data_IF_952514441774
#
_entry.id   IF_952514441774
#
_cell.length_a   1.000
_cell.length_b   1.000
_cell.length_c   1.000
_cell.angle_alpha   90.00
_cell.angle_beta   90.00
_cell.angle_gamma   90.00
#
_symmetry.space_group_name_H-M   'P 1'
#
loop_
_entity.id
_entity.type
_entity.pdbx_description
1 polymer ?
#
# COMPACT_ATOMS: atom_id res chain seq x y z
N UNK A 1 7.13 22.33 26.49
CA UNK A 1 7.44 23.26 25.27
C UNK A 1 6.59 22.67 24.50
N UNK A 2 5.51 23.95 23.91
CA UNK A 2 4.44 23.59 22.75
C UNK A 2 5.21 23.27 21.43
N UNK A 3 4.35 22.08 21.85
CA UNK A 3 4.82 20.72 20.03
C UNK A 3 4.63 21.71 18.73
N UNK A 4 6.03 22.08 18.37
CA UNK A 4 6.14 22.98 17.00
C UNK A 4 5.48 21.85 16.09
N UNK A 5 4.60 22.86 15.26
CA UNK A 5 3.80 21.94 14.49
C UNK A 5 4.73 22.45 12.89
N UNK A 6 4.67 21.59 11.98
CA UNK A 6 5.37 21.89 10.94
C UNK A 6 4.33 21.68 9.46
N UNK A 7 3.99 22.23 8.44
CA UNK A 7 3.11 22.48 7.65
C UNK A 7 4.29 22.32 6.28
N UNK A 8 4.13 21.12 5.59
CA UNK A 8 4.30 20.99 4.02
C UNK A 8 4.10 20.77 3.26
N UNK A 9 3.58 20.56 1.49
CA UNK A 9 3.10 20.41 1.07
C UNK A 9 3.32 19.53 -0.37
N UNK A 10 2.35 18.81 -1.04
CA UNK A 10 2.70 18.28 -1.84
C UNK A 10 1.81 17.78 -3.20
N UNK A 11 1.58 18.77 -4.15
CA UNK A 11 0.75 18.61 -5.69
C UNK A 11 1.36 17.50 -6.39
N UNK A 12 -0.12 17.05 -6.98
CA UNK A 12 0.31 15.93 -7.93
C UNK A 12 -0.85 15.87 -8.94
N UNK A 13 -1.15 15.32 -9.85
CA UNK A 13 -2.30 14.56 -10.38
C UNK A 13 -2.32 13.38 -9.54
N UNK A 14 -3.96 12.67 -9.44
CA UNK A 14 -4.41 11.38 -9.30
C UNK A 14 -5.67 11.34 -10.48
N UNK A 15 -5.81 9.99 -10.42
CA UNK A 15 -7.45 9.46 -10.87
C UNK A 15 -8.80 9.82 -10.50
N UNK A 16 -9.61 9.97 -11.21
CA UNK A 16 -11.05 9.89 -10.44
C UNK A 16 -11.20 8.94 -9.56
N UNK A 17 -10.83 7.66 -10.40
CA UNK A 17 -11.25 6.99 -8.88
C UNK A 17 -10.57 6.77 -7.80
N UNK A 18 -9.45 7.25 -7.43
CA UNK A 18 -8.44 7.50 -6.61
C UNK A 18 -8.82 8.35 -5.76
N UNK A 19 -9.40 9.49 -6.46
CA UNK A 19 -9.84 10.82 -5.26
C UNK A 19 -11.88 10.27 -4.98
N UNK A 20 -11.84 9.55 -5.73
CA UNK A 20 -13.52 9.20 -4.90
C UNK A 20 -12.86 7.97 -3.79
N UNK A 21 -11.98 7.02 -4.15
CA UNK A 21 -11.52 6.59 -2.76
C UNK A 21 -11.24 7.36 -1.81
N UNK A 22 -10.43 8.34 -2.22
CA UNK A 22 -9.58 9.31 -1.14
C UNK A 22 -11.22 9.83 -0.34
N UNK A 23 -11.86 9.75 -0.43
CA UNK A 23 -13.14 10.99 -0.21
C UNK A 23 -14.45 10.34 0.83
N UNK A 24 -13.93 8.57 0.37
CA UNK A 24 -14.94 7.15 0.91
C UNK A 24 -13.75 7.29 2.51
N UNK A 25 -12.82 7.56 2.31
CA UNK A 25 -11.62 7.31 3.15
C UNK A 25 -11.24 8.17 4.52
N UNK A 26 -12.11 9.54 4.24
CA UNK A 26 -12.23 10.67 5.25
C UNK A 26 -12.02 10.32 6.60
N UNK A 27 -10.95 10.60 7.04
CA UNK A 27 -10.58 10.01 8.55
C UNK A 27 -10.10 9.00 8.70
N UNK A 28 -9.88 8.35 7.76
CA UNK A 28 -9.08 6.73 7.44
C UNK A 28 -7.55 7.00 7.26
N UNK A 29 -6.82 5.91 6.10
CA UNK A 29 -5.67 5.81 6.55
C UNK A 29 -4.75 6.08 5.17
N UNK A 30 -4.10 6.72 4.71
CA UNK A 30 -3.43 6.70 3.60
C UNK A 30 -1.81 6.51 4.06
N UNK A 31 -1.54 5.63 2.48
CA UNK A 31 0.22 5.37 2.68
C UNK A 31 0.66 5.90 1.43
N UNK A 32 2.19 6.25 0.80
CA UNK A 32 2.33 6.54 -0.40
C UNK A 32 3.19 5.26 -0.61
N UNK A 33 3.39 4.62 -1.59
CA UNK A 33 4.03 3.53 -2.33
C UNK A 33 5.44 3.79 -2.84
N UNK A 34 5.90 5.16 -2.83
CA UNK A 34 7.09 5.68 -3.08
C UNK A 34 7.71 6.39 -2.21
N UNK A 35 8.92 7.33 -2.26
CA UNK A 35 9.20 7.93 -1.77
C UNK A 35 8.45 9.06 -1.52
N UNK A 36 8.09 10.13 -0.42
CA UNK A 36 7.00 11.25 -0.77
C UNK A 36 8.35 12.30 -0.65
N UNK A 37 8.37 13.11 -2.24
CA UNK A 37 8.97 14.44 -1.54
C UNK A 37 7.86 15.24 -1.87
N UNK A 38 8.19 16.33 -0.57
CA UNK A 38 7.10 17.51 -0.59
C UNK A 38 7.62 19.01 -0.22
N UNK A 39 7.27 19.91 -0.47
CA UNK A 39 7.92 21.41 -0.50
C UNK A 39 6.92 22.20 1.00
N UNK A 40 8.23 22.92 1.83
CA UNK A 40 7.17 23.47 2.76
C UNK A 40 6.64 25.02 2.10
N UNK A 41 6.75 25.37 0.57
CA UNK A 41 6.59 26.37 -0.03
C UNK A 41 4.70 25.32 -0.88
N UNK A 42 3.67 26.20 -0.72
CA UNK A 42 2.59 26.01 -1.35
C UNK A 42 2.61 26.57 -2.59
N UNK A 43 3.62 27.54 -3.18
CA UNK A 43 3.67 27.49 -4.60
C UNK A 43 4.31 26.31 -5.75
N UNK A 44 5.12 25.34 -5.10
CA UNK A 44 5.87 24.69 -5.55
C UNK A 44 4.63 23.58 -5.61
N UNK A 45 4.10 23.39 -4.66
CA UNK A 45 2.99 22.26 -4.45
C UNK A 45 1.92 22.27 -5.79
N UNK A 46 1.78 23.98 -5.94
CA UNK A 46 0.52 23.98 -6.73
C UNK A 46 1.18 24.01 -8.08
N UNK A 47 2.41 24.22 -8.60
CA UNK A 47 2.92 24.26 -9.70
C UNK A 47 2.72 22.44 -9.96
N UNK A 48 2.82 21.62 -9.74
CA UNK A 48 2.58 20.20 -9.67
C UNK A 48 1.27 19.84 -9.49
N UNK A 49 0.66 20.75 -8.94
CA UNK A 49 -0.99 19.95 -9.18
C UNK A 49 -1.40 20.45 -10.28
N UNK A 50 -1.26 21.75 -10.84
CA UNK A 50 -1.48 22.55 -11.88
C UNK A 50 -1.41 22.15 -13.05
N UNK A 51 0.16 21.63 -13.26
CA UNK A 51 0.69 21.46 -14.53
C UNK A 51 0.11 19.74 -15.49
N UNK A 52 -0.68 19.31 -14.84
CA UNK A 52 -1.53 17.98 -15.40
C UNK A 52 -2.74 18.39 -15.48
N UNK A 53 -3.81 19.61 -15.14
CA UNK A 53 -5.07 20.36 -15.47
C UNK A 53 -5.84 19.94 -16.68
N UNK A 54 -4.47 19.97 -17.53
CA UNK A 54 -4.63 20.14 -19.57
C UNK A 54 -4.99 18.69 -19.80
N UNK A 55 -4.80 17.31 -18.80
CA UNK A 55 -5.14 16.11 -18.94
C UNK A 55 -6.59 15.87 -18.93
N UNK A 56 -7.37 15.49 -19.73
CA UNK A 56 -9.03 14.96 -19.89
C UNK A 56 -9.22 14.35 -18.50
N UNK A 57 -7.99 13.36 -17.58
CA UNK A 57 -8.71 12.23 -17.03
C UNK A 57 -7.93 12.41 -15.78
N UNK A 58 -6.86 13.35 -15.91
CA UNK A 58 -6.42 13.75 -14.23
C UNK A 58 -6.98 14.77 -13.69
N UNK A 59 -7.02 14.54 -12.17
CA UNK A 59 -7.37 15.75 -10.98
C UNK A 59 -6.24 16.39 -10.55
N UNK A 60 -6.04 18.02 -10.26
CA UNK A 60 -4.60 18.11 -9.57
C UNK A 60 -5.14 18.07 -7.96
N UNK A 61 -4.68 17.69 -7.44
CA UNK A 61 -4.41 17.76 -5.74
C UNK A 61 -3.16 18.25 -4.92
N UNK A 62 -4.14 18.57 -3.98
CA UNK A 62 -2.62 19.09 -3.15
C UNK A 62 -3.02 18.66 -1.73
N UNK A 63 -1.94 18.23 -1.57
CA UNK A 63 -1.56 17.48 0.08
C UNK A 63 -1.40 18.50 1.48
N UNK A 64 -2.04 19.04 2.08
CA UNK A 64 -1.47 19.84 3.00
C UNK A 64 -0.86 18.68 3.88
N UNK A 65 0.33 18.39 4.76
CA UNK A 65 0.69 17.39 5.55
C UNK A 65 1.26 18.29 6.29
N UNK A 66 0.25 17.70 7.82
CA UNK A 66 1.09 18.12 9.08
C UNK A 66 1.72 17.53 9.73
N UNK A 67 3.11 17.74 10.25
CA UNK A 67 4.56 17.07 10.81
C UNK A 67 4.07 17.45 12.38
N UNK A 68 4.51 16.79 13.35
CA UNK A 68 4.09 16.95 14.89
C UNK A 68 5.50 16.35 15.25
N UNK A 69 6.90 16.84 15.00
CA UNK A 69 7.95 16.37 15.34
C UNK A 69 8.49 15.58 16.45
N UNK A 70 7.78 16.01 17.46
CA UNK A 70 8.77 15.44 18.93
C UNK A 70 7.46 13.72 18.74
N UNK A 71 6.84 13.75 17.72
CA UNK A 71 5.81 12.43 18.06
C UNK A 71 6.18 11.44 16.55
N UNK A 72 6.94 11.95 15.74
CA UNK A 72 6.82 11.09 14.53
C UNK A 72 8.12 10.20 14.55
N UNK A 73 7.72 8.79 14.57
CA UNK A 73 8.64 7.73 14.00
C UNK A 73 9.09 7.44 12.74
N UNK A 74 8.82 8.24 12.23
CA UNK A 74 8.85 8.10 10.23
C UNK A 74 9.45 9.04 10.13
N UNK A 75 10.83 8.15 9.50
CA UNK A 75 11.86 8.86 8.51
C UNK A 75 11.92 9.48 8.09
N UNK A 76 12.50 11.05 7.62
CA UNK A 76 12.68 12.00 7.09
C UNK A 76 13.55 12.41 6.48
N UNK A 77 13.98 13.23 5.63
CA UNK A 77 15.11 14.31 5.36
C UNK A 77 15.01 15.29 4.67
N UNK A 78 15.41 16.34 5.54
CA UNK A 78 15.59 17.46 4.38
C UNK A 78 16.55 17.49 3.49
N UNK A 79 16.46 17.76 2.54
CA UNK A 79 16.91 18.08 1.31
C UNK A 79 17.84 19.41 0.95
N UNK A 80 17.40 20.70 1.95
CA UNK A 80 17.77 21.73 1.72
C UNK A 80 19.46 22.26 1.01
N UNK A 81 20.32 21.36 1.61
CA UNK A 81 21.69 21.63 1.07
C UNK A 81 22.19 20.54 0.19
N UNK A 82 21.16 19.87 -0.52
CA UNK A 82 21.68 18.67 -1.38
C UNK A 82 20.40 18.89 -2.87
N UNK A 83 19.55 19.56 -2.57
CA UNK A 83 18.65 19.30 -3.96
C UNK A 83 19.28 20.44 -5.35
N UNK A 84 19.39 19.94 -6.07
CA UNK A 84 19.55 20.89 -7.52
C UNK A 84 19.03 21.74 -7.88
N UNK A 85 17.41 21.84 -7.03
CA UNK A 85 16.76 23.18 -6.87
C UNK A 85 16.86 24.33 -5.65
N UNK A 86 18.12 23.91 -4.77
CA UNK A 86 18.65 24.24 -3.49
C UNK A 86 17.39 25.75 -3.33
N UNK A 87 17.79 27.08 -4.23
CA UNK A 87 17.36 27.86 -3.37
C UNK A 87 16.03 29.14 -3.14
N UNK A 88 14.56 27.29 -3.30
CA UNK A 88 13.68 27.57 -3.44
C UNK A 88 12.71 26.77 -3.00
N UNK A 89 13.03 25.42 -2.83
CA UNK A 89 12.09 24.33 -2.88
C UNK A 89 11.62 23.76 -0.95
N UNK A 90 12.72 23.97 -0.09
CA UNK A 90 13.31 23.38 0.64
C UNK A 90 12.18 21.80 0.90
N UNK A 91 12.94 21.07 0.76
CA UNK A 91 12.28 19.41 -0.18
C UNK A 91 12.71 18.89 0.99
N UNK A 92 11.36 18.10 1.85
CA UNK A 92 11.40 16.94 2.44
C UNK A 92 11.26 15.80 1.98
N UNK A 93 11.89 15.29 2.39
CA UNK A 93 11.78 13.72 1.79
C UNK A 93 11.55 12.38 2.95
N UNK A 94 10.44 11.90 2.50
CA UNK A 94 9.52 11.03 3.29
C UNK A 94 10.25 9.20 2.92
N UNK A 95 10.50 8.36 3.79
CA UNK A 95 10.17 7.11 3.49
C UNK A 95 9.09 6.60 2.77
N UNK A 96 9.32 5.89 1.69
CA UNK A 96 8.56 4.73 1.23
C UNK A 96 7.49 4.26 2.72
N UNK A 97 6.21 3.61 2.23
CA UNK A 97 5.41 3.24 3.30
C UNK A 97 4.99 4.47 4.31
N UNK A 98 5.40 5.89 4.26
CA UNK A 98 4.93 6.22 5.49
C UNK A 98 2.94 6.74 5.47
N UNK A 99 2.80 6.44 6.53
CA UNK A 99 1.41 6.31 6.63
C UNK A 99 1.22 7.89 7.25
N UNK A 100 -0.30 8.13 6.46
CA UNK A 100 -0.96 9.63 7.24
C UNK A 100 -2.42 9.17 7.83
N UNK A 101 -2.83 9.79 8.27
CA UNK A 101 -4.48 10.34 8.21
C UNK A 101 -5.06 11.21 7.71
N UNK A 102 -5.81 10.43 6.76
CA UNK A 102 -6.45 11.12 6.18
C UNK A 102 -7.40 12.15 6.59
N UNK A 103 -7.68 13.90 6.81
CA UNK A 103 -8.56 14.51 7.15
C UNK A 103 -9.60 15.18 6.31
N UNK A 104 -9.85 16.76 6.18
CA UNK A 104 -10.86 17.01 5.43
C UNK A 104 -10.15 17.36 4.07
N UNK A 105 -11.43 16.85 3.19
CA UNK A 105 -10.84 17.19 1.46
C UNK A 105 -12.04 18.61 0.88
N UNK A 106 -11.41 19.21 0.32
CA UNK A 106 -12.01 20.71 -0.05
C UNK A 106 -11.80 20.73 -1.82
N UNK A 107 -13.10 20.90 -2.41
CA UNK A 107 -12.94 21.38 -3.88
C UNK A 107 -12.51 22.89 -3.68
N UNK A 108 -11.12 23.38 -4.38
CA UNK A 108 -10.43 24.55 -3.89
C UNK A 108 -10.80 25.33 -5.48
N UNK A 109 -10.85 24.96 -6.93
CA UNK A 109 -10.74 25.25 -8.08
C UNK A 109 -11.18 23.75 -8.88
N UNK A 110 -12.06 24.36 -9.65
CA UNK A 110 -12.22 23.56 -11.10
C UNK A 110 -11.06 22.62 -11.70
N UNK A 111 -11.15 20.99 -11.44
CA UNK A 111 -11.03 19.85 -11.27
C UNK A 111 -9.24 20.25 -10.17
N UNK A 112 -9.63 20.57 -9.00
CA UNK A 112 -8.29 21.10 -7.95
C UNK A 112 -8.96 20.32 -6.32
N UNK A 113 -8.53 19.88 -6.10
CA UNK A 113 -8.59 19.41 -4.86
C UNK A 113 -7.59 19.81 -3.46
N UNK A 114 -7.78 20.14 -2.42
CA UNK A 114 -7.06 20.64 -1.40
C UNK A 114 -7.74 19.17 -0.10
N UNK A 115 -6.21 18.33 0.38
CA UNK A 115 -6.34 17.75 1.26
C UNK A 115 -5.96 17.67 2.55
N UNK A 116 -6.33 17.69 3.55
CA UNK A 116 -5.43 18.00 5.15
C UNK A 116 -4.96 16.95 5.21
N UNK A 117 -3.28 16.02 5.39
CA UNK A 117 -3.04 14.79 6.37
C UNK A 117 -2.34 15.40 7.47
N UNK A 118 -2.59 14.37 8.61
CA UNK A 118 -1.76 14.32 9.67
C UNK A 118 -0.88 13.49 10.02
N UNK A 119 0.62 13.56 10.24
CA UNK A 119 1.36 12.40 10.45
C UNK A 119 1.03 11.37 11.35
N UNK A 120 0.74 10.11 11.17
CA UNK A 120 0.43 8.85 12.51
C UNK A 120 1.54 8.67 13.17
N UNK A 121 1.62 8.60 14.55
CA UNK A 121 2.45 8.09 15.28
C UNK A 121 2.40 6.37 15.95
N UNK A 122 2.74 5.94 16.57
CA UNK A 122 2.66 4.54 17.35
C UNK A 122 1.66 4.71 18.35
N UNK A 123 0.85 5.78 18.92
CA UNK A 123 -0.10 5.86 19.51
C UNK A 123 -1.55 5.70 18.21
N UNK A 124 -1.67 5.99 16.99
CA UNK A 124 -2.75 6.13 16.54
C UNK A 124 -3.24 4.57 16.61
N UNK A 125 -4.79 4.62 17.20
CA UNK A 125 -5.47 4.04 17.42
C UNK A 125 -6.07 3.01 16.26
N UNK A 126 -6.09 3.88 15.13
CA UNK A 126 -6.68 2.56 14.14
C UNK A 126 -5.04 2.01 13.24
N UNK A 127 -4.04 2.50 12.67
CA UNK A 127 -2.90 2.19 12.67
C UNK A 127 -2.85 0.65 13.76
N UNK A 128 -2.71 1.28 15.02
CA UNK A 128 -2.66 0.11 15.72
C UNK A 128 -3.30 -1.26 15.85
N UNK A 129 -4.85 -1.22 15.34
CA UNK A 129 -5.57 -2.27 15.43
C UNK A 129 -5.10 -2.75 13.62
N UNK A 130 -4.81 -1.98 12.53
CA UNK A 130 -4.98 -2.57 11.90
C UNK A 130 -3.51 -3.46 11.84
N UNK A 131 -2.70 -2.90 12.37
CA UNK A 131 -0.72 -3.84 12.70
C UNK A 131 -1.21 -4.71 13.19
N UNK A 132 -2.26 -4.84 14.61
CA UNK A 132 -2.70 -5.98 14.96
C UNK A 132 -3.30 -7.55 14.46
N UNK A 133 -4.41 -6.82 13.71
CA UNK A 133 -5.24 -7.71 12.84
C UNK A 133 -4.19 -8.23 11.85
N UNK A 134 -3.30 -7.50 10.78
CA UNK A 134 -2.72 -8.38 10.04
C UNK A 134 -1.65 -9.26 10.56
N UNK A 135 -0.73 -9.11 12.12
CA UNK A 135 0.05 -9.58 12.54
C UNK A 135 -0.67 -11.10 12.94
N UNK A 136 -1.89 -10.63 13.57
CA UNK A 136 -2.78 -11.74 13.50
C UNK A 136 -3.30 -12.71 12.79
N UNK A 137 -3.14 -12.54 12.20
CA UNK A 137 -4.16 -13.23 10.81
C UNK A 137 -2.73 -13.82 9.92
N UNK A 138 -1.62 -13.39 9.91
CA UNK A 138 -0.28 -14.09 9.87
C UNK A 138 0.53 -14.33 10.23
N UNK A 139 0.26 -14.23 11.75
CA UNK A 139 1.30 -15.48 12.75
C UNK A 139 1.46 -16.35 12.21
N UNK A 140 1.30 -17.53 11.63
CA UNK A 140 1.53 -18.72 11.37
C UNK A 140 2.02 -18.79 10.31
N UNK A 141 1.99 -17.88 9.22
CA UNK A 141 3.06 -17.96 7.85
C UNK A 141 4.20 -17.78 8.05
N UNK A 142 5.25 -18.03 6.78
CA UNK A 142 6.62 -17.71 6.85
C UNK A 142 6.81 -16.57 6.10
N UNK A 143 8.07 -16.20 6.39
CA UNK A 143 8.00 -14.07 6.15
C UNK A 143 7.47 -13.94 4.79
N UNK A 144 7.97 -15.21 3.16
CA UNK A 144 7.90 -14.81 2.34
C UNK A 144 6.24 -15.04 2.16
N UNK A 145 5.92 -15.61 3.00
CA UNK A 145 4.38 -16.01 2.60
C UNK A 145 3.37 -14.86 3.18
N UNK A 146 3.96 -14.11 4.42
CA UNK A 146 3.26 -13.01 5.16
C UNK A 146 3.33 -11.57 3.81
N UNK A 147 4.52 -11.60 3.18
CA UNK A 147 5.08 -10.97 2.30
C UNK A 147 3.58 -10.77 0.68
N UNK A 148 3.70 -12.20 0.41
CA UNK A 148 2.64 -12.12 -0.58
C UNK A 148 1.07 -12.29 -0.05
N UNK A 149 0.75 -12.48 0.67
CA UNK A 149 -0.65 -12.19 1.50
C UNK A 149 -0.40 -10.48 1.81
N UNK A 150 0.23 -10.05 1.83
CA UNK A 150 0.17 -8.71 2.57
C UNK A 150 0.27 -7.72 1.28
N UNK A 151 0.63 -8.34 0.20
CA UNK A 151 0.63 -7.76 -1.66
C UNK A 151 -0.76 -8.04 -1.81
N UNK A 152 -1.56 -8.95 -2.07
CA UNK A 152 -2.77 -9.23 -1.75
C UNK A 152 -3.46 -8.31 -1.88
N UNK A 153 -3.64 -8.24 -0.55
CA UNK A 153 -4.59 -7.17 0.57
C UNK A 153 -4.37 -5.83 0.47
N UNK A 154 -2.94 -5.57 -0.21
CA UNK A 154 -3.01 -3.92 -1.30
C UNK A 154 -3.52 -3.80 -2.48
N UNK A 155 -4.02 -5.13 -2.71
CA UNK A 155 -4.65 -5.34 -4.25
C UNK A 155 -3.29 -5.52 -5.14
N UNK A 156 -1.99 -5.18 -4.83
CA UNK A 156 -0.66 -5.37 -5.99
C UNK A 156 -0.23 -7.19 -6.50
N UNK A 157 -1.73 -7.84 -6.86
CA UNK A 157 -1.72 -9.11 -7.70
C UNK A 157 -0.50 -9.28 -8.44
N UNK A 158 -0.05 -8.33 -9.75
CA UNK A 158 1.15 -8.56 -9.92
C UNK A 158 2.27 -9.21 -9.73
N UNK A 159 2.75 -8.28 -8.34
CA UNK A 159 3.65 -8.25 -7.65
C UNK A 159 3.31 -9.39 -6.72
N UNK A 160 2.84 -9.42 -6.37
CA UNK A 160 1.92 -11.36 -5.51
C UNK A 160 2.43 -12.69 -6.68
N UNK A 161 1.61 -12.38 -7.67
CA UNK A 161 2.16 -13.66 -8.79
C UNK A 161 3.42 -13.53 -9.10
N UNK A 162 3.96 -12.94 -9.24
CA UNK A 162 5.44 -12.85 -9.40
C UNK A 162 6.56 -13.29 -8.54
N UNK A 163 5.63 -12.90 -7.37
CA UNK A 163 6.59 -13.70 -5.91
C UNK A 163 6.22 -15.05 -5.59
N UNK A 164 5.39 -15.81 -5.63
CA UNK A 164 4.79 -16.91 -5.73
C UNK A 164 5.24 -18.13 -6.60
N UNK A 165 5.19 -17.16 -8.33
CA UNK A 165 5.57 -17.52 -9.02
C UNK A 165 7.62 -18.08 -9.01
N UNK A 166 8.05 -16.73 -8.18
CA UNK A 166 9.76 -17.12 -7.96
C UNK A 166 9.93 -18.09 -7.24
N UNK A 167 8.78 -17.76 -5.98
CA UNK A 167 9.11 -18.80 -4.76
C UNK A 167 9.00 -20.21 -5.52
N UNK A 168 7.93 -20.57 -6.20
CA UNK A 168 7.84 -21.67 -6.63
C UNK A 168 8.79 -22.32 -7.59
N UNK A 169 9.55 -21.47 -8.44
CA UNK A 169 10.82 -21.99 -9.43
C UNK A 169 12.52 -22.01 -8.34
N UNK A 170 12.40 -21.09 -7.38
CA UNK A 170 13.63 -20.84 -7.11
C UNK A 170 13.73 -21.87 -5.58
N UNK A 171 12.51 -22.09 -4.93
CA UNK A 171 12.69 -23.19 -3.80
C UNK A 171 12.46 -24.40 -4.18
N UNK A 172 13.01 -25.20 -4.55
CA UNK A 172 12.78 -26.62 -4.88
C UNK A 172 13.00 -27.18 -2.70
N UNK A 173 12.32 -27.11 -2.48
CA UNK A 173 11.87 -27.78 -1.00
C UNK A 173 10.81 -28.78 -1.43
N UNK A 174 11.59 -29.42 -0.87
CA UNK A 174 10.40 -30.87 -0.72
C UNK A 174 9.51 -31.19 0.51
N UNK A 175 9.03 -29.57 0.85
CA UNK A 175 8.03 -28.95 1.58
C UNK A 175 6.94 -29.46 0.70
N UNK A 176 6.10 -30.57 0.62
CA UNK A 176 4.45 -30.55 0.10
C UNK A 176 3.69 -29.25 0.45
N UNK A 177 4.06 -29.27 1.85
CA UNK A 177 3.10 -28.34 2.52
C UNK A 177 3.18 -26.96 1.69
N UNK A 178 4.35 -26.32 1.96
CA UNK A 178 4.86 -25.03 1.30
C UNK A 178 4.83 -25.06 -0.18
N UNK A 179 4.57 -25.88 -0.62
CA UNK A 179 4.33 -25.98 -2.15
C UNK A 179 2.56 -25.88 -2.57
N UNK A 180 2.13 -26.54 -1.74
CA UNK A 180 0.52 -26.78 -2.08
C UNK A 180 0.07 -25.26 -1.31
N UNK A 181 0.46 -24.60 -0.25
CA UNK A 181 0.08 -23.14 0.12
C UNK A 181 1.12 -21.60 -1.15
N UNK A 182 1.88 -22.06 -1.66
CA UNK A 182 2.09 -21.68 -2.87
C UNK A 182 0.86 -21.74 -3.81
N UNK A 183 0.29 -22.88 -3.92
CA UNK A 183 -0.21 -22.62 -5.49
C UNK A 183 -1.67 -22.70 -4.75
N UNK A 184 -2.31 -22.12 -3.56
CA UNK A 184 -3.58 -21.94 -3.26
C UNK A 184 -3.63 -20.55 -3.19
N UNK A 185 -2.06 -19.77 -2.79
CA UNK A 185 -1.94 -18.63 -2.88
C UNK A 185 -1.75 -18.06 -4.51
N UNK A 186 -1.39 -18.13 -5.08
CA UNK A 186 -1.25 -17.99 -6.48
C UNK A 186 -2.53 -18.47 -7.09
N UNK A 187 -3.15 -19.51 -6.83
CA UNK A 187 -5.21 -19.56 -7.28
C UNK A 187 -5.79 -18.43 -6.91
N UNK A 188 -5.48 -17.94 -5.55
CA UNK A 188 -6.35 -16.73 -5.25
C UNK A 188 -6.12 -15.24 -5.85
N UNK A 189 -4.52 -14.89 -6.37
CA UNK A 189 -4.43 -14.28 -6.91
C UNK A 189 -4.37 -14.43 -8.07
N UNK A 190 -4.67 -14.92 -9.09
CA UNK A 190 -5.30 -15.35 -10.33
C UNK A 190 -6.55 -14.98 -10.32
N UNK A 191 -7.04 -16.06 -9.50
CA UNK A 191 -9.10 -15.42 -9.22
C UNK A 191 -9.67 -14.26 -9.10
N UNK A 192 -8.40 -13.52 -8.28
CA UNK A 192 -8.66 -11.78 -8.34
C UNK A 192 -8.51 -11.20 -9.57
N UNK A 193 -7.53 -11.91 -10.31
CA UNK A 193 -7.23 -11.16 -11.92
C UNK A 193 -8.39 -11.29 -12.62
N UNK A 194 -9.20 -12.04 -12.17
CA UNK A 194 -9.92 -12.92 -13.14
C UNK A 194 -9.86 -13.85 -14.33
N UNK A 195 -8.64 -14.79 -14.12
CA UNK A 195 -7.86 -15.61 -14.74
C UNK A 195 -8.50 -17.09 -14.09
N UNK A 196 -9.81 -17.11 -14.31
CA UNK A 196 -10.58 -18.36 -13.40
C UNK A 196 -10.12 -19.66 -13.81
N UNK A 197 -9.34 -20.00 -15.01
CA UNK A 197 -8.80 -21.52 -15.68
C UNK A 197 -7.65 -21.69 -15.02
N UNK A 198 -6.44 -20.75 -15.24
CA UNK A 198 -4.88 -20.64 -14.42
C UNK A 198 -5.41 -20.64 -12.66
N UNK A 199 -6.13 -20.02 -12.32
CA UNK A 199 -6.88 -20.01 -10.80
C UNK A 199 -7.32 -21.41 -10.77
N UNK A 200 -8.05 -22.11 -10.98
CA UNK A 200 -8.75 -23.34 -10.89
C UNK A 200 -7.43 -24.56 -10.99
N UNK A 201 -6.54 -24.41 -12.07
CA UNK A 201 -5.65 -25.20 -12.34
C UNK A 201 -4.69 -25.58 -10.88
N UNK A 202 -4.11 -23.83 -10.26
CA UNK A 202 -3.47 -23.91 -9.02
C UNK A 202 -4.16 -24.59 -8.08
N UNK A 203 -5.72 -24.40 -7.71
CA UNK A 203 -6.01 -25.23 -6.47
C UNK A 203 -6.42 -26.91 -7.06
N UNK A 204 -6.23 -27.11 -7.72
CA UNK A 204 -5.65 -28.89 -8.25
C UNK A 204 -4.54 -28.97 -7.81
N UNK A 205 -3.71 -28.47 -8.43
CA UNK A 205 -2.33 -28.72 -7.52
C UNK A 205 -2.30 -28.47 -6.30
N UNK A 206 -2.62 -27.81 -5.84
CA UNK A 206 -2.92 -27.57 -3.98
C UNK A 206 -3.27 -29.04 -3.41
N UNK A 207 -4.27 -29.28 -3.93
CA UNK A 207 -5.46 -30.62 -3.69
C UNK A 207 -4.40 -32.10 -3.81
N UNK A 208 -3.87 -32.09 -4.79
CA UNK A 208 -2.88 -33.36 -5.82
C UNK A 208 -1.90 -33.75 -4.30
N UNK A 209 -1.00 -32.42 -3.96
CA UNK A 209 -0.14 -32.37 -3.27
C UNK A 209 -0.54 -32.91 -1.81
N UNK A 210 -1.70 -32.31 -1.45
CA UNK A 210 -2.08 -32.72 -0.21
C UNK A 210 -2.66 -34.13 -0.20
N UNK A 211 -3.37 -34.44 -1.07
CA UNK A 211 -3.85 -36.00 -1.18
C UNK A 211 -2.34 -37.07 -1.49
N UNK A 212 -1.64 -36.74 -2.03
CA UNK A 212 -0.33 -37.57 -2.15
C UNK A 212 0.19 -37.85 -0.95
N UNK A 213 0.42 -36.81 -0.08
CA UNK A 213 0.97 -36.64 1.02
C UNK A 213 -0.59 -37.32 2.22
N UNK A 214 -1.43 -37.71 1.75
CA UNK A 214 -2.51 -38.57 2.76
C UNK A 214 -2.83 -37.82 4.18
N UNK A 215 -3.19 -36.05 3.89
CA UNK A 215 -3.38 -35.88 4.91
C UNK A 215 -5.02 -34.94 4.65
N UNK A 216 -6.00 -35.97 4.58
CA UNK A 216 -7.32 -35.58 4.65
C UNK A 216 -8.03 -34.28 5.34
N UNK A 217 -7.65 -33.61 6.23
CA UNK A 217 -7.29 -32.80 7.35
C UNK A 217 -7.20 -31.83 7.36
N UNK A 218 -5.96 -31.63 6.03
CA UNK A 218 -5.23 -30.10 5.97
C UNK A 218 -6.17 -28.85 5.95
N UNK A 219 -5.53 -28.14 6.96
CA UNK A 219 -6.31 -26.46 6.67
C UNK A 219 -6.80 -26.22 5.66
N UNK A 220 -5.94 -26.01 4.69
CA UNK A 220 -5.96 -25.76 3.07
C UNK A 220 -7.75 -26.35 2.24
N UNK A 221 -7.56 -27.69 2.81
CA UNK A 221 -8.70 -28.48 2.03
C UNK A 221 -10.08 -27.45 2.18
N UNK A 222 -10.57 -27.57 3.23
CA UNK A 222 -11.85 -26.88 2.93
C UNK A 222 -11.66 -25.64 2.33
N UNK A 223 -10.82 -24.60 2.38
CA UNK A 223 -10.55 -23.27 1.13
C UNK A 223 -10.55 -23.54 -0.19
N UNK A 224 -9.58 -24.44 -0.09
CA UNK A 224 -9.35 -25.01 -1.63
C UNK A 224 -10.71 -25.93 -2.26
N UNK A 225 -11.42 -26.50 -1.68
CA UNK A 225 -12.62 -26.87 -2.49
C UNK A 225 -14.16 -25.36 -2.34
N UNK A 226 -13.77 -24.49 -1.70
CA UNK A 226 -14.57 -23.20 -1.80
C UNK A 226 -14.08 -22.34 -2.84
N UNK A 227 -13.19 -22.70 -3.33
CA UNK A 227 -12.32 -22.12 -5.12
C UNK A 227 -13.00 -22.86 -6.23
N UNK A 228 -13.25 -24.11 -5.94
CA UNK A 228 -13.78 -24.62 -7.11
C UNK A 228 -14.68 -25.27 -7.50
#
# INVERSE_FOLDING_TARGET
MPTKRKTIYRGQAISISDLEKLKKSEGGLLSFNNFLSTSTSYRVASLFADSVRSDLDGIGIIFEIEIIPNNISIPFASLDNISIHSDHENEILFSMHTVFRIGELELIEDRLWFVNLTSTNDDDEQLHRLTEYIRTETKELTAKHRLGVMMIKMGEFDNAQLLFQTLLETESNDDWADQAHLHQQLGSVLQSKGDGLQALSNYYKTLQLIQINNISDYPLVATTYNHI
#
